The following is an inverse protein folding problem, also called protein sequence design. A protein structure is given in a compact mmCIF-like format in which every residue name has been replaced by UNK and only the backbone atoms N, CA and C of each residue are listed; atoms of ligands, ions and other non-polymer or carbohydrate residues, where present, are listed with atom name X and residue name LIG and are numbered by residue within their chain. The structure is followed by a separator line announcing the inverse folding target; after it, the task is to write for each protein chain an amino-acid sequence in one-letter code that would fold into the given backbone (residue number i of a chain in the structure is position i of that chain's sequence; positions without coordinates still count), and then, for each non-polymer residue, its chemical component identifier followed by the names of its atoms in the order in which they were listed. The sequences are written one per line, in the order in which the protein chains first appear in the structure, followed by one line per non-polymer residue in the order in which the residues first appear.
data_IF_929250409683
#
_entry.id   IF_929250409683
#
_cell.length_a   1.000
_cell.length_b   1.000
_cell.length_c   1.000
_cell.angle_alpha   90.00
_cell.angle_beta   90.00
_cell.angle_gamma   90.00
#
_symmetry.space_group_name_H-M   'P 1'
#
loop_
_entity.id
_entity.type
_entity.pdbx_description
1 polymer ?
#
# COMPACT_ATOMS: atom_id res chain seq x y z
N UNK A 1 -12.85 -0.15 -49.25
CA UNK A 1 -12.13 0.90 -48.60
C UNK A 1 -10.74 1.38 -49.44
N UNK A 2 -10.55 2.99 -49.46
CA UNK A 2 -9.19 3.22 -49.79
C UNK A 2 -8.07 2.40 -48.96
N UNK A 3 -6.90 2.37 -49.75
CA UNK A 3 -5.41 2.06 -48.89
C UNK A 3 -5.53 3.14 -47.85
N UNK A 4 -5.72 4.23 -47.97
CA UNK A 4 -5.58 5.62 -47.04
C UNK A 4 -6.37 5.56 -45.59
N UNK A 5 -7.95 4.98 -45.54
CA UNK A 5 -8.79 4.93 -44.98
C UNK A 5 -8.11 3.96 -44.01
N UNK A 6 -7.26 2.52 -44.68
CA UNK A 6 -6.87 1.62 -43.66
C UNK A 6 -5.96 2.48 -42.91
N UNK A 7 -4.65 2.84 -43.35
CA UNK A 7 -4.04 3.57 -42.99
C UNK A 7 -4.04 4.39 -41.57
N UNK A 8 -5.14 5.75 -42.01
CA UNK A 8 -5.47 6.24 -40.83
C UNK A 8 -6.18 5.70 -39.70
N UNK A 9 -6.73 4.49 -40.34
CA UNK A 9 -7.47 3.97 -39.11
C UNK A 9 -6.24 3.24 -37.82
N UNK A 10 -5.38 2.83 -38.71
CA UNK A 10 -4.08 2.00 -37.76
C UNK A 10 -3.78 2.96 -37.26
N UNK A 11 -3.15 4.23 -38.15
CA UNK A 11 -2.76 5.40 -37.13
C UNK A 11 -3.50 6.01 -35.92
N UNK A 12 -4.59 5.87 -35.84
CA UNK A 12 -5.62 6.24 -35.07
C UNK A 12 -5.26 5.21 -33.66
N UNK A 13 -5.37 3.66 -34.23
CA UNK A 13 -5.30 3.04 -33.44
C UNK A 13 -3.98 2.60 -32.53
N UNK A 14 -3.03 2.95 -33.25
CA UNK A 14 -1.80 3.22 -32.96
C UNK A 14 -1.32 4.23 -31.62
N UNK A 15 -2.38 5.01 -31.95
CA UNK A 15 -2.62 6.15 -31.34
C UNK A 15 -3.02 5.84 -29.91
N UNK A 16 -4.46 5.03 -29.78
CA UNK A 16 -4.98 4.96 -29.10
C UNK A 16 -4.37 4.36 -27.61
N UNK A 17 -3.65 3.02 -28.63
CA UNK A 17 -3.01 1.69 -28.15
C UNK A 17 -1.44 2.50 -27.18
N UNK A 18 -0.69 3.58 -27.86
CA UNK A 18 0.15 4.22 -27.03
C UNK A 18 -0.01 4.99 -26.15
N UNK A 19 -1.24 5.93 -25.86
CA UNK A 19 -2.03 6.64 -24.74
C UNK A 19 -2.34 5.77 -23.59
N UNK A 20 -2.77 4.64 -23.54
CA UNK A 20 -3.28 3.54 -23.07
C UNK A 20 -1.96 2.93 -22.00
N UNK A 21 -1.14 2.58 -22.92
CA UNK A 21 0.27 1.82 -22.45
C UNK A 21 1.02 2.79 -21.51
N UNK A 22 1.01 4.25 -21.96
CA UNK A 22 1.24 5.44 -21.24
C UNK A 22 0.65 5.80 -20.09
N UNK A 23 -0.63 5.99 -20.19
CA UNK A 23 -1.00 5.80 -18.51
C UNK A 23 -1.18 4.38 -17.83
N UNK A 24 -0.82 2.83 -17.98
CA UNK A 24 -0.99 1.97 -17.30
C UNK A 24 0.42 2.13 -16.82
N UNK A 25 1.94 2.62 -17.53
CA UNK A 25 3.26 2.78 -17.29
C UNK A 25 2.84 3.98 -16.10
N UNK A 26 2.85 4.93 -16.52
CA UNK A 26 2.55 5.64 -14.99
C UNK A 26 1.71 5.48 -13.90
N UNK A 27 0.81 4.86 -14.28
CA UNK A 27 0.05 4.63 -13.20
C UNK A 27 0.67 3.39 -12.57
N UNK A 28 1.48 2.54 -13.02
CA UNK A 28 2.51 1.27 -12.20
C UNK A 28 3.25 2.09 -11.33
N UNK A 29 3.70 3.15 -12.24
CA UNK A 29 4.93 4.08 -11.21
C UNK A 29 4.55 4.96 -9.97
N UNK A 30 3.05 5.20 -10.32
CA UNK A 30 2.73 6.56 -9.15
C UNK A 30 2.28 4.91 -8.07
N UNK A 31 1.91 3.88 -8.32
CA UNK A 31 1.76 3.10 -7.26
C UNK A 31 2.46 2.36 -6.93
N UNK A 32 3.46 2.03 -7.54
CA UNK A 32 5.22 1.85 -6.63
C UNK A 32 5.48 3.40 -5.45
N UNK A 33 5.57 4.05 -6.48
CA UNK A 33 6.42 5.32 -5.23
C UNK A 33 5.24 5.57 -4.19
N UNK A 34 3.91 5.13 -4.20
CA UNK A 34 2.65 5.54 -3.25
C UNK A 34 3.28 4.37 -2.44
N UNK A 35 3.16 3.33 -2.77
CA UNK A 35 3.49 1.84 -1.88
C UNK A 35 4.67 1.61 -1.02
N UNK A 36 5.78 2.86 -1.46
CA UNK A 36 7.54 2.38 -1.11
C UNK A 36 7.25 4.09 0.02
N UNK A 37 6.22 4.92 -0.39
CA UNK A 37 5.73 6.00 0.81
C UNK A 37 4.80 5.40 1.78
N UNK A 38 4.39 4.74 1.88
CA UNK A 38 3.13 3.78 2.62
C UNK A 38 4.29 2.77 3.96
N UNK A 39 4.87 2.39 2.97
CA UNK A 39 5.60 1.31 3.14
C UNK A 39 6.90 2.44 4.75
N UNK A 40 7.40 3.12 3.78
CA UNK A 40 8.70 4.37 4.45
C UNK A 40 7.87 4.98 5.75
N UNK A 41 6.49 5.30 5.62
CA UNK A 41 5.39 6.06 6.63
C UNK A 41 4.92 4.66 7.78
N UNK A 42 4.94 3.44 7.59
CA UNK A 42 4.71 2.60 8.19
C UNK A 42 5.94 2.21 8.91
N UNK A 43 7.00 2.10 8.97
CA UNK A 43 8.25 1.53 9.14
C UNK A 43 8.42 3.22 10.54
N UNK A 44 8.06 4.07 9.77
CA UNK A 44 8.71 5.27 10.60
C UNK A 44 7.74 5.88 11.91
N UNK A 45 6.55 5.25 11.58
CA UNK A 45 5.53 5.17 12.99
C UNK A 45 5.89 3.99 13.61
N UNK A 46 6.18 2.85 12.81
CA UNK A 46 6.73 1.18 14.11
C UNK A 46 7.78 1.56 14.73
N UNK A 47 8.71 2.36 14.31
CA UNK A 47 9.81 2.75 15.09
C UNK A 47 9.84 3.95 16.30
N UNK A 48 8.81 4.91 15.38
CA UNK A 48 8.56 5.97 16.64
C UNK A 48 7.73 5.13 17.79
N UNK A 49 6.63 4.35 18.20
CA UNK A 49 6.21 3.64 19.03
C UNK A 49 7.15 2.74 19.19
N UNK A 50 8.09 1.77 18.97
CA UNK A 50 9.15 1.47 19.74
C UNK A 50 9.79 1.89 20.75
N UNK A 51 10.35 3.35 20.78
CA UNK A 51 11.01 4.63 20.82
C UNK A 51 10.20 4.97 21.99
N UNK A 52 9.05 5.65 22.47
CA UNK A 52 8.03 5.76 22.95
C UNK A 52 7.76 4.79 23.42
N UNK A 53 7.57 3.33 23.26
CA UNK A 53 7.78 2.07 24.32
C UNK A 53 8.78 1.87 25.84
N UNK A 54 9.87 1.95 24.79
CA UNK A 54 11.06 2.13 25.27
C UNK A 54 11.04 3.26 26.71
N UNK A 55 10.65 4.69 26.18
CA UNK A 55 10.85 5.83 27.59
C UNK A 55 9.72 5.23 28.55
N UNK A 56 8.40 4.54 27.69
CA UNK A 56 7.20 4.30 28.74
C UNK A 56 8.16 3.16 29.83
N UNK A 57 8.78 2.50 29.10
CA UNK A 57 9.24 1.08 29.96
C UNK A 57 10.73 2.15 31.00
N UNK A 58 11.18 3.15 30.60
CA UNK A 58 11.98 3.93 31.82
C UNK A 58 11.51 4.70 32.45
N UNK A 59 10.48 5.41 32.24
CA UNK A 59 9.58 5.90 33.27
C UNK A 59 8.80 4.81 34.34
N UNK A 60 8.48 3.88 33.69
CA UNK A 60 7.44 2.90 34.45
C UNK A 60 8.77 2.65 35.77
N UNK A 61 9.93 2.19 35.19
CA UNK A 61 11.29 1.79 36.10
C UNK A 61 11.70 2.59 37.20
N UNK A 62 11.57 3.76 36.80
CA UNK A 62 12.24 4.91 37.84
C UNK A 62 10.53 5.27 38.61
N UNK A 63 9.84 4.89 38.39
CA UNK A 63 8.47 5.47 38.79
C UNK A 63 8.18 4.10 40.48
N UNK A 64 8.50 2.86 40.13
CA UNK A 64 8.69 1.56 40.79
C UNK A 64 9.66 1.93 41.82
N UNK A 65 11.14 1.95 41.60
CA UNK A 65 12.12 2.37 41.97
C UNK A 65 11.95 3.73 43.28
N UNK A 66 11.27 4.66 43.04
CA UNK A 66 10.92 5.87 43.73
C UNK A 66 9.85 5.45 44.86
N UNK A 67 9.09 5.03 44.12
CA UNK A 67 7.43 4.09 45.17
C UNK A 67 8.20 3.67 46.21
N UNK A 68 9.27 2.65 46.00
CA UNK A 68 10.02 1.42 46.40
C UNK A 68 10.59 2.21 47.75
N UNK A 69 11.86 3.31 47.36
CA UNK A 69 12.15 4.10 48.36
C UNK A 69 11.39 4.98 49.67
N UNK A 70 10.44 5.14 48.97
CA UNK A 70 9.47 6.08 49.54
C UNK A 70 8.29 4.92 50.54
N UNK A 71 8.22 3.94 50.25
CA UNK A 71 7.85 2.98 51.27
C UNK A 71 8.68 2.19 52.21
N UNK A 72 9.87 2.14 51.91
CA UNK A 72 10.57 1.90 52.77
C UNK A 72 10.49 2.90 53.83
N UNK A 73 11.21 4.48 53.45
CA UNK A 73 11.82 5.02 53.74
C UNK A 73 9.79 5.59 55.32
N UNK A 74 8.30 5.17 54.58
CA UNK A 74 7.60 5.52 55.20
C UNK A 74 7.43 4.32 56.64
N UNK A 75 7.82 2.57 56.28
CA UNK A 75 7.73 2.50 57.39
C UNK A 75 9.21 2.11 58.10
N UNK A 76 9.89 3.31 58.05
CA UNK A 76 10.76 3.61 59.17
C UNK A 76 10.20 4.83 59.64
N UNK A 77 9.30 5.50 59.37
CA UNK A 77 8.67 6.44 60.20
C UNK A 77 8.01 6.00 61.05
N UNK A 78 7.47 4.77 60.28
CA UNK A 78 5.93 4.29 62.11
C UNK A 78 6.54 3.02 62.36
N UNK A 79 7.89 3.12 62.63
CA UNK A 79 8.38 2.48 64.09
C UNK A 79 8.81 3.82 65.14
N UNK A 80 9.27 4.87 64.76
CA UNK A 80 9.70 5.75 65.15
C UNK A 80 8.59 7.06 66.36
N UNK A 81 8.24 5.85 67.16
CA UNK A 81 7.14 6.33 68.52
C UNK A 81 6.38 6.14 68.27
N UNK A 82 5.90 5.31 70.33
CA UNK A 82 4.86 4.87 70.64
C UNK A 82 3.57 6.13 70.60
N UNK A 83 2.67 6.29 70.21
CA UNK A 83 1.74 7.45 69.78
C UNK A 83 1.03 7.37 71.73
N UNK A 84 1.58 8.74 72.21
CA UNK A 84 1.05 9.24 73.33
C UNK A 84 -0.65 8.79 73.02
N UNK A 85 -1.06 8.01 73.12
CA UNK A 85 -2.73 8.11 73.34
C UNK A 85 -3.03 8.75 74.84
N UNK A 86 -3.96 10.35 74.36
CA UNK A 86 -4.96 10.81 75.55
C UNK A 86 -6.08 10.06 75.82
N UNK A 87 -6.31 9.76 77.11
CA UNK A 87 -7.64 8.62 77.48
C UNK A 87 -8.73 10.09 77.96
N UNK A 88 -10.07 10.33 77.80
CA UNK A 88 -11.06 10.70 78.02
C UNK A 88 -11.74 9.68 78.54
N UNK A 89 -12.20 9.77 79.96
CA UNK A 89 -13.41 8.81 80.47
C UNK A 89 -14.58 9.92 80.93
N UNK A 90 -15.52 9.23 80.28
CA UNK A 90 -16.85 9.29 80.76
C UNK A 90 -17.59 8.45 81.82
N UNK A 91 -18.13 9.51 82.92
CA UNK A 91 -19.08 8.68 83.54
C UNK A 91 -20.49 8.40 83.21
N UNK A 92 -20.93 7.60 83.13
CA UNK A 92 -22.81 7.87 83.03
C UNK A 92 -23.29 7.21 84.14
N UNK A 93 -24.80 7.17 84.30
CA UNK A 93 -25.40 6.41 85.55
C UNK A 93 -26.76 6.40 84.49
N UNK A 94 -26.99 4.65 84.37
CA UNK A 94 -28.28 4.34 84.53
C UNK A 94 -29.29 4.72 85.24
N UNK A 95 -30.64 4.68 84.00
CA UNK A 95 -31.88 4.55 85.11
C UNK A 95 -32.41 3.84 86.34
N UNK A 96 -31.35 2.96 86.11
CA UNK A 96 -31.55 2.16 87.73
C UNK A 96 -30.58 2.27 88.31
N UNK A 97 -29.81 3.57 88.47
CA UNK A 97 -28.54 3.39 89.32
C UNK A 97 -27.29 3.30 89.43
N UNK A 98 -27.20 2.60 88.36
CA UNK A 98 -25.98 1.76 88.18
C UNK A 98 -24.99 2.79 87.53
N UNK A 99 -23.71 3.08 88.11
CA UNK A 99 -22.38 4.54 87.36
C UNK A 99 -21.50 3.39 86.48
N UNK A 100 -21.34 3.44 85.48
CA UNK A 100 -20.16 3.09 84.94
C UNK A 100 -19.50 3.82 84.01
N UNK A 101 -18.03 3.39 84.08
CA UNK A 101 -17.04 4.45 83.42
C UNK A 101 -16.76 3.93 81.85
N UNK A 102 -16.94 4.97 81.14
CA UNK A 102 -16.20 4.48 79.63
C UNK A 102 -14.45 5.33 79.62
N UNK A 103 -13.68 4.69 79.23
CA UNK A 103 -12.40 5.67 78.69
C UNK A 103 -12.28 5.20 77.47
N UNK A 104 -12.28 6.54 76.59
CA UNK A 104 -12.05 6.27 75.08
C UNK A 104 -10.71 6.74 75.06
N UNK A 105 -9.98 6.24 74.32
CA UNK A 105 -8.83 6.79 74.09
C UNK A 105 -7.90 6.92 72.53
N UNK A 106 -7.52 8.28 72.03
CA UNK A 106 -7.36 8.65 70.96
C UNK A 106 -6.30 9.58 70.84
N UNK A 107 -5.64 9.85 69.84
CA UNK A 107 -4.73 11.14 69.81
C UNK A 107 -5.10 12.18 69.94
N UNK A 108 -4.15 12.97 71.05
CA UNK A 108 -4.85 14.39 71.72
C UNK A 108 -5.18 15.13 71.43
N UNK A 109 -4.67 14.94 69.82
CA UNK A 109 -5.86 16.15 68.65
C UNK A 109 -6.96 15.78 67.99
N UNK A 110 -7.69 15.05 68.27
CA UNK A 110 -8.40 14.65 68.05
C UNK A 110 -9.59 14.49 69.00
N UNK A 111 -8.59 14.49 70.16
CA UNK A 111 -9.86 14.80 71.46
C UNK A 111 -10.03 16.14 71.67
N UNK A 112 -8.82 17.01 71.46
CA UNK A 112 -9.39 18.42 71.47
C UNK A 112 -10.44 18.73 70.60
N UNK A 113 -10.27 18.22 69.20
CA UNK A 113 -11.79 19.06 68.73
C UNK A 113 -12.50 18.15 68.12
N UNK A 114 -12.77 17.20 69.24
CA UNK A 114 -14.57 17.12 70.07
C UNK A 114 -14.73 17.71 70.69
N UNK A 115 -14.00 18.23 71.39
CA UNK A 115 -14.69 18.84 72.76
C UNK A 115 -15.24 20.42 72.04
N UNK A 116 -15.09 20.91 71.01
CA UNK A 116 -15.65 22.27 70.25
C UNK A 116 -16.60 22.47 69.55
N UNK A 117 -17.77 21.04 69.61
CA UNK A 117 -18.27 21.14 68.68
C UNK A 117 -19.60 21.77 68.91
N UNK A 118 -19.32 23.13 68.29
CA UNK A 118 -20.57 24.18 67.97
C UNK A 118 -20.13 24.83 66.27
N UNK A 119 -20.03 24.31 64.89
CA UNK A 119 -19.25 24.78 63.79
C UNK A 119 -19.49 23.89 62.57
N UNK A 120 -20.52 24.12 62.10
CA UNK A 120 -20.66 24.05 60.50
C UNK A 120 -19.76 22.95 59.55
N UNK A 121 -20.80 22.31 59.11
CA UNK A 121 -20.80 21.75 57.53
C UNK A 121 -19.49 21.99 56.95
N UNK A 122 -19.21 23.75 56.44
CA UNK A 122 -18.47 24.11 56.07
C UNK A 122 -16.52 23.61 56.60
N UNK A 123 -16.39 23.75 57.93
CA UNK A 123 -15.30 23.24 58.51
C UNK A 123 -15.06 21.85 58.02
N UNK A 124 -16.03 20.95 58.39
CA UNK A 124 -15.81 19.28 57.42
C UNK A 124 -15.20 19.63 55.92
N UNK A 125 -15.63 20.47 54.98
CA UNK A 125 -15.21 20.45 54.00
C UNK A 125 -14.04 21.01 53.73
N UNK A 126 -13.35 21.88 54.30
CA UNK A 126 -12.09 22.58 54.48
C UNK A 126 -11.24 21.89 54.99
N UNK A 127 -11.47 20.97 55.81
CA UNK A 127 -10.47 20.58 56.64
C UNK A 127 -10.52 18.98 55.32
N UNK A 128 -11.11 18.62 54.90
CA UNK A 128 -11.07 17.39 53.59
C UNK A 128 -10.89 17.78 52.80
N UNK A 129 -11.11 19.07 52.30
CA UNK A 129 -10.71 19.61 51.15
C UNK A 129 -8.82 19.94 51.40
N UNK A 130 -8.48 20.29 52.73
CA UNK A 130 -6.88 20.66 53.14
C UNK A 130 -6.26 18.79 53.02
N UNK A 131 -7.14 18.13 53.15
CA UNK A 131 -6.63 16.44 53.63
C UNK A 131 -6.55 16.05 51.79
N UNK A 132 -7.54 16.53 51.09
CA UNK A 132 -7.44 16.35 49.73
C UNK A 132 -5.90 17.22 48.71
N UNK A 133 -6.16 18.12 49.36
CA UNK A 133 -4.99 19.05 48.72
C UNK A 133 -3.22 18.62 49.42
N UNK A 134 -3.70 18.00 50.82
CA UNK A 134 -2.22 17.53 51.28
C UNK A 134 -1.88 16.12 50.39
N UNK A 135 -2.57 15.40 49.95
CA UNK A 135 -2.67 14.15 49.41
C UNK A 135 -2.56 14.75 48.02
N UNK A 136 -3.04 15.46 47.24
CA UNK A 136 -2.35 15.99 46.13
C UNK A 136 -0.84 16.63 46.00
N UNK A 137 -0.53 17.32 46.79
CA UNK A 137 0.68 18.17 46.79
C UNK A 137 1.22 16.91 47.28
N UNK A 138 1.59 15.58 47.86
CA UNK A 138 2.21 15.10 48.17
C UNK A 138 2.35 14.11 46.96
N UNK A 139 1.14 13.75 46.37
CA UNK A 139 1.34 12.82 44.81
C UNK A 139 2.22 13.80 43.86
N UNK A 140 1.95 14.93 43.67
CA UNK A 140 2.74 15.91 43.17
C UNK A 140 3.98 15.97 43.52
N UNK A 141 4.15 16.15 44.70
CA UNK A 141 5.70 16.18 45.14
C UNK A 141 6.54 14.58 44.58
N UNK A 142 5.81 13.49 44.68
CA UNK A 142 6.49 11.91 44.12
C UNK A 142 6.56 12.34 42.90
N UNK A 143 5.58 12.61 41.88
CA UNK A 143 5.78 12.95 40.56
C UNK A 143 6.95 14.11 40.10
N UNK A 144 6.90 15.18 40.99
CA UNK A 144 7.98 15.93 40.58
C UNK A 144 9.73 15.37 40.86
N UNK A 145 9.84 14.81 41.81
CA UNK A 145 11.28 13.83 41.98
C UNK A 145 11.20 12.79 41.27
N UNK A 146 10.22 12.10 40.70
CA UNK A 146 10.57 11.30 39.57
C UNK A 146 10.69 11.63 38.34
N UNK A 147 10.40 12.66 38.29
CA UNK A 147 10.90 14.01 36.85
C UNK A 147 12.19 14.35 36.94
N UNK A 148 12.89 14.56 38.08
CA UNK A 148 14.02 15.33 38.32
C UNK A 148 14.87 13.98 37.92
N UNK A 149 14.64 12.92 38.70
CA UNK A 149 15.65 11.53 38.73
C UNK A 149 15.41 11.16 37.46
N UNK A 150 14.44 10.89 36.38
CA UNK A 150 14.14 10.71 35.29
C UNK A 150 15.31 11.90 34.21
N UNK A 151 14.99 12.79 34.59
CA UNK A 151 15.87 13.56 34.02
C UNK A 151 17.40 14.00 33.66
N UNK A 152 17.89 13.64 35.17
CA UNK A 152 19.21 13.60 36.01
C UNK A 152 19.88 12.22 36.01
N UNK A 153 19.13 10.97 35.96
CA UNK A 153 20.04 9.59 35.96
C UNK A 153 19.10 8.51 34.65
N UNK A 154 18.36 8.74 34.02
CA UNK A 154 18.16 8.19 33.10
C UNK A 154 19.18 8.01 31.80
N UNK A 155 20.06 9.17 31.66
CA UNK A 155 21.08 8.88 30.91
C UNK A 155 22.22 8.10 31.09
N UNK A 156 22.35 7.53 32.76
CA UNK A 156 23.23 7.44 32.84
C UNK A 156 23.78 5.84 32.69
N UNK A 157 21.97 5.00 32.51
CA UNK A 157 21.67 3.07 32.94
C UNK A 157 22.36 3.06 31.46
N UNK A 158 23.30 1.78 31.30
CA UNK A 158 23.53 0.86 29.71
C UNK A 158 22.31 0.98 29.14
N UNK A 159 22.67 1.48 27.89
CA UNK A 159 21.60 1.27 26.57
C UNK A 159 21.43 -0.24 26.70
N UNK A 160 22.10 -1.18 26.91
CA UNK A 160 21.63 -2.40 26.85
C UNK A 160 21.11 -2.78 28.18
N UNK A 161 20.81 -1.98 29.38
CA UNK A 161 19.73 -2.72 30.50
C UNK A 161 18.15 -2.17 29.96
N UNK A 162 18.73 -0.53 29.47
CA UNK A 162 17.37 0.25 28.60
C UNK A 162 16.95 -0.30 27.69
N UNK A 163 17.29 -0.61 26.78
CA UNK A 163 16.79 -1.17 25.46
C UNK A 163 17.39 -2.62 24.75
N UNK A 164 17.37 -3.77 26.18
CA UNK A 164 17.78 -5.07 25.92
C UNK A 164 17.31 -5.50 24.21
N UNK A 165 18.05 -6.36 23.81
CA UNK A 165 18.26 -6.68 22.68
C UNK A 165 16.66 -7.60 22.25
N UNK A 166 16.22 -7.87 23.11
CA UNK A 166 14.75 -9.16 23.22
C UNK A 166 13.82 -8.52 23.29
N UNK A 167 13.78 -7.18 23.72
CA UNK A 167 13.09 -6.33 24.35
C UNK A 167 12.37 -5.52 22.58
N UNK A 168 13.53 -5.28 22.17
CA UNK A 168 13.09 -4.16 20.90
C UNK A 168 13.14 -5.23 20.14
N UNK A 169 13.28 -6.51 20.15
CA UNK A 169 12.81 -6.82 18.79
C UNK A 169 11.55 -7.39 18.91
N UNK A 170 11.28 -7.63 20.57
CA UNK A 170 9.82 -8.09 20.40
C UNK A 170 8.64 -6.69 20.04
N UNK A 171 9.24 -5.13 20.45
CA UNK A 171 8.26 -3.89 20.39
C UNK A 171 8.40 -4.12 19.03
N UNK A 172 9.90 -4.10 17.56
CA UNK A 172 9.76 -3.87 16.72
C UNK A 172 8.53 -5.34 15.97
N UNK A 173 8.50 -6.18 16.02
CA UNK A 173 7.89 -7.21 15.48
C UNK A 173 6.40 -6.93 15.83
N UNK A 174 6.08 -6.51 17.06
CA UNK A 174 4.88 -6.29 17.46
C UNK A 174 4.32 -4.83 16.43
N UNK A 175 5.09 -4.17 16.75
CA UNK A 175 4.81 -2.63 16.21
C UNK A 175 4.87 -2.46 14.69
N UNK A 176 6.08 -3.22 13.95
CA UNK A 176 5.46 -3.88 12.32
C UNK A 176 4.49 -4.47 12.11
N UNK A 177 3.95 -5.65 12.68
CA UNK A 177 3.19 -6.62 12.59
C UNK A 177 1.47 -5.29 12.68
N UNK A 178 1.17 -4.76 13.40
CA UNK A 178 0.53 -3.80 14.32
C UNK A 178 0.04 -2.84 12.57
N UNK A 179 0.82 -2.43 12.25
CA UNK A 179 1.03 -1.65 10.87
C UNK A 179 1.12 -2.49 9.86
N UNK A 180 0.89 -3.68 9.58
CA UNK A 180 0.53 -4.41 8.32
C UNK A 180 1.50 -4.84 7.76
N UNK A 181 3.24 -4.37 7.86
CA UNK A 181 4.38 -4.72 7.96
C UNK A 181 4.87 -6.39 8.68
N UNK A 182 4.45 -7.61 7.86
CA UNK A 182 5.18 -9.12 8.32
C UNK A 182 6.20 -9.37 7.23
N UNK A 183 7.40 -8.13 7.93
CA UNK A 183 8.53 -8.68 6.33
C UNK A 183 9.35 -9.35 7.82
N UNK A 184 10.76 -10.13 7.32
CA UNK A 184 12.34 -9.95 8.10
C UNK A 184 12.63 -8.89 8.04
N UNK A 185 13.17 -8.38 8.77
CA UNK A 185 13.52 -7.04 9.66
C UNK A 185 15.09 -7.52 10.00
N UNK A 186 16.52 -6.85 9.79
CA UNK A 186 17.25 -6.58 11.01
C UNK A 186 17.66 -5.56 11.66
N UNK A 187 18.11 -5.57 12.51
CA UNK A 187 18.62 -3.96 13.42
C UNK A 187 19.41 -4.14 14.02
N UNK A 188 20.14 -3.15 14.65
CA UNK A 188 21.09 -2.20 15.54
C UNK A 188 21.03 -1.36 16.65
N UNK A 189 21.24 -1.58 17.55
CA UNK A 189 21.47 -0.10 18.14
C UNK A 189 22.54 0.38 18.40
N UNK A 190 22.66 1.86 17.98
CA UNK A 190 24.23 2.31 17.81
C UNK A 190 24.08 3.46 18.15
N UNK A 191 25.48 4.04 18.98
CA UNK A 191 25.63 5.09 19.69
C UNK A 191 25.59 6.34 18.25
N UNK A 192 26.02 7.64 18.59
CA UNK A 192 26.13 8.75 17.80
C UNK A 192 27.42 8.65 17.08
N UNK A 193 28.38 7.78 17.85
CA UNK A 193 29.58 7.19 16.95
C UNK A 193 29.90 6.29 15.71
N UNK A 194 28.23 5.79 15.58
CA UNK A 194 28.47 4.69 14.79
C UNK A 194 28.50 3.49 15.59
N UNK A 195 29.23 3.69 16.78
CA UNK A 195 29.40 2.22 17.35
C UNK A 195 28.08 1.51 17.65
N UNK A 196 28.40 0.16 17.58
CA UNK A 196 26.83 -0.46 17.78
C UNK A 196 27.24 -1.13 18.76
N UNK A 197 26.09 -1.35 20.06
CA UNK A 197 25.74 -2.00 21.07
C UNK A 197 25.48 -3.73 20.76
N UNK A 198 24.55 -3.96 20.17
CA UNK A 198 23.94 -4.80 19.77
C UNK A 198 23.62 -4.99 18.32
N UNK A 199 23.79 -5.82 17.57
CA UNK A 199 23.27 -5.98 16.10
C UNK A 199 22.69 -7.26 16.02
N UNK A 200 21.71 -7.75 14.86
CA UNK A 200 21.50 -8.91 14.36
C UNK A 200 22.23 -9.43 13.56
N UNK A 201 22.34 -10.10 13.01
CA UNK A 201 23.46 -11.07 11.98
C UNK A 201 23.79 -11.22 10.73
N UNK A 202 22.31 -10.47 10.43
CA UNK A 202 22.44 -10.03 8.88
C UNK A 202 22.82 -8.38 9.03
N UNK A 203 23.08 -7.27 10.23
CA UNK A 203 23.48 -6.50 10.32
C UNK A 203 24.99 -5.99 9.80
N UNK A 204 25.53 -5.08 8.76
CA UNK A 204 26.70 -4.58 8.66
C UNK A 204 27.94 -5.82 7.92
N UNK A 205 26.93 -6.16 6.50
CA UNK A 205 27.65 -6.21 5.58
C UNK A 205 28.48 -5.19 4.64
N UNK A 206 29.74 -4.97 4.43
CA UNK A 206 29.99 -4.22 3.23
C UNK A 206 29.01 -2.97 2.54
N UNK A 207 27.72 -3.84 1.96
CA UNK A 207 27.50 -3.39 1.16
C UNK A 207 26.07 -2.28 1.72
N UNK A 208 26.13 -2.43 2.63
CA UNK A 208 25.09 -1.35 3.14
C UNK A 208 25.42 -0.05 3.52
N UNK A 209 26.39 0.56 3.10
CA UNK A 209 26.95 2.15 2.44
C UNK A 209 26.24 2.37 1.11
N UNK A 210 25.89 1.31 0.30
CA UNK A 210 24.98 1.71 -1.02
C UNK A 210 23.92 1.47 -0.97
N UNK A 211 22.87 1.55 0.60
CA UNK A 211 21.50 0.81 -0.06
C UNK A 211 20.63 1.61 1.01
N UNK A 212 21.03 3.26 1.15
CA UNK A 212 20.38 4.32 1.51
C UNK A 212 18.79 4.23 1.80
N UNK A 213 18.06 3.93 0.55
CA UNK A 213 16.65 3.44 0.44
C UNK A 213 16.11 2.21 1.70
N UNK A 214 16.98 1.89 1.71
CA UNK A 214 16.32 0.78 2.83
C UNK A 214 16.77 0.79 3.89
N UNK A 215 17.57 2.16 4.55
CA UNK A 215 17.99 1.88 6.43
C UNK A 215 17.57 2.88 6.76
N UNK A 216 16.49 2.89 8.03
CA UNK A 216 15.60 3.44 8.91
C UNK A 216 16.30 3.78 10.16
N UNK A 217 16.52 5.16 10.33
CA UNK A 217 16.57 5.58 11.47
C UNK A 217 16.38 6.75 12.27
N UNK A 218 16.01 5.70 13.75
CA UNK A 218 15.07 6.57 14.48
C UNK A 218 16.00 6.50 15.91
N UNK A 219 15.60 7.80 16.78
CA UNK A 219 16.69 7.98 18.10
C UNK A 219 15.22 7.74 18.85
N UNK A 220 16.57 6.45 19.88
CA UNK A 220 15.89 5.95 20.50
C UNK A 220 14.97 6.59 21.91
N UNK A 221 15.56 7.39 22.54
CA UNK A 221 15.21 8.82 23.61
C UNK A 221 15.45 9.64 23.01
N UNK A 222 14.30 10.16 22.92
CA UNK A 222 14.61 11.84 21.84
C UNK A 222 15.13 12.77 22.93
N UNK A 223 14.49 12.43 24.74
CA UNK A 223 14.53 13.61 25.22
C UNK A 223 16.03 13.13 26.33
N UNK A 224 17.24 12.16 25.61
CA UNK A 224 18.28 12.27 26.14
C UNK A 224 19.46 13.39 25.67
N UNK A 225 20.80 13.99 26.73
CA UNK A 225 21.10 14.73 26.34
C UNK A 225 22.00 14.12 24.93
N UNK A 226 22.36 15.00 24.27
CA UNK A 226 23.30 15.00 22.90
C UNK A 226 24.08 14.33 22.91
N UNK A 227 24.66 14.16 23.58
CA UNK A 227 26.07 12.67 24.15
C UNK A 227 25.82 11.77 24.41
N UNK A 228 24.73 11.16 24.70
CA UNK A 228 24.17 9.80 25.41
C UNK A 228 23.01 9.84 24.16
N UNK A 229 22.75 10.27 23.12
CA UNK A 229 21.72 9.69 22.23
C UNK A 229 22.25 8.27 21.28
N UNK A 230 21.19 7.77 21.44
CA UNK A 230 21.89 6.18 21.06
C UNK A 230 20.21 6.45 19.67
N UNK A 231 20.61 5.68 18.37
CA UNK A 231 20.15 5.47 17.72
C UNK A 231 19.63 3.75 16.97
N UNK A 232 18.32 3.74 16.70
CA UNK A 232 17.70 2.06 16.17
C UNK A 232 18.04 2.31 15.02
N UNK A 233 18.94 1.43 14.13
CA UNK A 233 19.01 0.90 12.98
C UNK A 233 18.51 0.37 12.64
N UNK A 234 17.39 0.02 11.36
CA UNK A 234 16.59 -0.96 10.78
C UNK A 234 16.57 -1.09 9.34
N UNK A 235 16.67 -2.32 8.73
CA UNK A 235 17.22 -2.49 7.53
C UNK A 235 16.23 -3.88 7.42
N UNK A 236 15.53 -3.47 5.81
CA UNK A 236 14.56 -4.93 5.14
C UNK A 236 14.99 -5.39 3.70
N UNK A 237 15.74 -6.17 3.85
CA UNK A 237 16.15 -7.11 2.54
C UNK A 237 15.03 -7.12 1.56
N UNK A 238 14.13 -7.70 2.00
CA UNK A 238 12.83 -8.07 1.40
C UNK A 238 12.37 -6.76 1.06
N UNK A 239 12.76 -5.26 1.16
CA UNK A 239 11.65 -4.16 0.51
C UNK A 239 11.18 -4.62 -0.99
N UNK A 240 11.82 -4.78 -1.47
CA UNK A 240 11.89 -4.73 -2.98
C UNK A 240 10.84 -5.33 -3.57
N UNK A 241 10.97 -6.57 -2.76
CA UNK A 241 10.19 -8.16 -3.47
C UNK A 241 8.68 -7.65 -2.89
N UNK A 242 8.63 -7.14 -1.80
CA UNK A 242 7.55 -6.53 -1.20
C UNK A 242 6.66 -5.78 -1.72
N UNK A 243 7.22 -4.57 -2.31
CA UNK A 243 6.26 -3.48 -2.82
C UNK A 243 6.48 -4.13 -4.52
N UNK A 244 7.22 -4.64 -5.24
CA UNK A 244 6.60 -5.33 -6.10
C UNK A 244 5.26 -6.44 -6.59
N UNK A 245 5.17 -7.35 -5.50
CA UNK A 245 4.64 -8.26 -4.73
C UNK A 245 3.08 -7.69 -4.75
N UNK A 246 3.20 -5.98 -4.44
CA UNK A 246 2.03 -5.43 -4.40
C UNK A 246 1.43 -4.67 -5.36
N UNK A 247 2.06 -4.48 -6.34
CA UNK A 247 2.09 -3.92 -7.35
C UNK A 247 1.56 -5.42 -8.54
N UNK A 248 1.76 -6.44 -8.72
CA UNK A 248 1.64 -7.89 -9.03
C UNK A 248 0.06 -7.92 -9.63
N UNK A 249 -1.25 -7.22 -9.14
CA UNK A 249 -2.36 -6.88 -9.95
C UNK A 249 -2.59 -6.14 -11.03
N UNK A 250 -1.33 -5.56 -11.23
CA UNK A 250 -1.21 -4.65 -12.45
C UNK A 250 -1.05 -6.25 -14.01
N UNK A 251 -0.97 -6.70 -13.37
CA UNK A 251 -0.03 -7.55 -14.57
C UNK A 251 -0.89 -8.23 -15.54
N UNK A 252 -2.25 -8.68 -15.62
CA UNK A 252 -3.48 -9.01 -15.64
C UNK A 252 -4.01 -7.72 -16.59
N UNK A 253 -3.56 -6.51 -16.36
CA UNK A 253 -4.06 -5.20 -17.60
C UNK A 253 -2.66 -5.27 -18.44
N UNK A 254 -1.52 -5.51 -18.19
CA UNK A 254 -0.57 -5.31 -19.33
C UNK A 254 -0.80 -6.51 -20.19
N UNK A 255 -1.28 -8.43 -20.03
CA UNK A 255 -1.58 -9.01 -20.67
C UNK A 255 -2.97 -8.92 -21.43
N UNK A 256 -4.25 -8.31 -20.99
CA UNK A 256 -4.67 -7.82 -21.46
C UNK A 256 -4.12 -6.37 -22.91
N UNK A 257 -3.72 -5.79 -22.56
CA UNK A 257 -3.66 -4.64 -23.57
C UNK A 257 -2.48 -5.50 -25.06
N UNK A 258 -1.46 -6.39 -24.36
CA UNK A 258 -0.87 -7.06 -25.12
C UNK A 258 -1.36 -8.08 -25.86
N UNK A 259 -2.58 -8.77 -26.05
CA UNK A 259 -3.74 -9.43 -26.47
C UNK A 259 -4.61 -8.76 -27.10
N UNK A 260 -5.14 -7.24 -27.34
CA UNK A 260 -5.56 -5.94 -27.60
C UNK A 260 -4.49 -5.49 -29.26
N UNK A 261 -3.08 -5.49 -28.67
CA UNK A 261 -2.15 -5.00 -29.83
C UNK A 261 -2.16 -6.29 -30.91
N UNK A 262 -2.15 -7.65 -30.54
CA UNK A 262 -2.08 -8.80 -31.21
C UNK A 262 -2.96 -8.77 -32.37
N UNK A 263 -4.31 -8.74 -31.59
CA UNK A 263 -5.73 -8.81 -32.52
C UNK A 263 -5.70 -7.63 -33.47
N UNK A 264 -5.29 -6.79 -32.57
CA UNK A 264 -5.23 -5.18 -33.97
C UNK A 264 -4.29 -5.88 -34.83
N UNK A 265 -3.23 -5.74 -35.19
CA UNK A 265 -2.24 -6.26 -35.55
C UNK A 265 -2.57 -7.43 -37.12
N UNK A 266 -3.04 -8.20 -36.51
CA UNK A 266 -4.43 -9.63 -37.20
C UNK A 266 -4.85 -8.67 -37.55
N UNK A 267 -5.87 -7.94 -37.24
CA UNK A 267 -7.38 -7.66 -37.97
C UNK A 267 -6.58 -6.46 -38.92
N UNK A 268 -5.59 -5.53 -38.89
CA UNK A 268 -4.71 -4.99 -39.99
C UNK A 268 -4.54 -5.43 -41.09
N UNK A 269 -3.67 -6.65 -40.35
CA UNK A 269 -3.26 -7.79 -42.31
C UNK A 269 -4.26 -8.16 -42.17
N UNK A 270 -5.22 -8.84 -41.98
CA UNK A 270 -6.80 -9.30 -42.46
C UNK A 270 -7.27 -8.14 -43.45
N UNK A 271 -7.43 -7.11 -43.12
CA UNK A 271 -7.77 -5.47 -43.72
C UNK A 271 -7.06 -5.81 -45.38
N UNK A 272 -5.84 -5.51 -45.37
CA UNK A 272 -5.21 -5.53 -46.08
C UNK A 272 -5.31 -6.58 -46.94
N UNK A 273 -5.32 -7.78 -47.08
CA UNK A 273 -5.68 -9.10 -47.47
C UNK A 273 -7.29 -9.01 -48.22
N UNK A 274 -8.12 -8.42 -47.30
CA UNK A 274 -9.60 -8.81 -48.00
C UNK A 274 -9.67 -7.46 -49.00
N UNK A 275 -8.88 -6.36 -49.08
CA UNK A 275 -9.34 -5.69 -50.38
C UNK A 275 -8.47 -5.98 -51.04
N UNK A 276 -7.07 -6.45 -51.24
CA UNK A 276 -6.26 -7.18 -52.15
C UNK A 276 -7.28 -8.50 -52.78
N UNK A 277 -7.78 -9.09 -52.39
CA UNK A 277 -8.88 -10.30 -52.74
C UNK A 277 -10.12 -9.34 -53.66
N UNK A 278 -10.47 -8.63 -52.93
CA UNK A 278 -11.74 -7.64 -53.80
C UNK A 278 -11.04 -6.64 -54.92
N UNK A 279 -9.84 -6.25 -55.13
CA UNK A 279 -9.13 -5.98 -55.95
C UNK A 279 -8.78 -6.90 -57.14
N UNK A 280 -8.62 -8.12 -56.66
CA UNK A 280 -8.10 -9.35 -57.86
C UNK A 280 -9.82 -9.97 -58.13
N UNK A 281 -10.59 -9.77 -57.61
CA UNK A 281 -12.04 -10.23 -58.18
C UNK A 281 -12.16 -8.96 -59.25
N UNK A 282 -12.39 -7.81 -58.63
CA UNK A 282 -13.05 -6.74 -59.31
C UNK A 282 -12.15 -7.11 -61.01
N UNK A 283 -10.84 -6.77 -61.10
CA UNK A 283 -9.99 -7.12 -62.20
C UNK A 283 -10.10 -8.22 -63.12
N UNK A 284 -10.42 -9.30 -62.26
CA UNK A 284 -11.01 -10.43 -62.95
C UNK A 284 -12.50 -10.09 -63.69
N UNK A 285 -13.24 -9.63 -62.79
CA UNK A 285 -14.94 -9.38 -63.84
C UNK A 285 -14.63 -8.81 -64.94
N UNK A 286 -13.86 -7.40 -64.64
CA UNK A 286 -13.48 -6.46 -66.13
C UNK A 286 -12.64 -7.38 -66.84
N UNK A 287 -11.75 -7.94 -66.60
CA UNK A 287 -11.33 -8.96 -67.66
C UNK A 287 -12.64 -10.05 -68.71
N UNK A 288 -13.20 -10.76 -67.73
CA UNK A 288 -14.08 -11.64 -68.40
C UNK A 288 -15.25 -10.83 -68.69
N UNK A 289 -15.70 -9.55 -68.66
CA UNK A 289 -16.51 -8.61 -69.55
C UNK A 289 -16.05 -8.23 -70.21
N UNK A 290 -14.62 -7.97 -70.61
CA UNK A 290 -14.47 -7.25 -72.27
C UNK A 290 -14.12 -8.65 -72.45
N UNK A 291 -13.50 -9.92 -72.46
CA UNK A 291 -12.88 -11.21 -73.35
C UNK A 291 -14.53 -11.74 -74.12
N UNK A 292 -15.58 -11.72 -73.05
CA UNK A 292 -16.94 -12.01 -73.76
C UNK A 292 -17.55 -11.00 -74.57
N UNK A 293 -17.15 -9.52 -74.04
CA UNK A 293 -17.88 -8.79 -75.24
C UNK A 293 -17.96 -8.72 -76.92
N UNK A 294 -16.39 -9.10 -76.88
CA UNK A 294 -15.87 -8.95 -77.79
C UNK A 294 -16.66 -10.38 -78.91
N UNK A 295 -16.33 -11.71 -78.89
CA UNK A 295 -17.12 -12.11 -79.30
C UNK A 295 -18.38 -12.50 -79.59
N UNK A 296 -19.14 -11.74 -78.32
CA UNK A 296 -20.48 -11.53 -78.73
C UNK A 296 -21.13 -10.49 -79.66
N UNK A 297 -20.66 -9.54 -79.85
CA UNK A 297 -20.50 -8.49 -80.44
C UNK A 297 -20.30 -8.81 -82.42
N UNK A 298 -19.45 -9.99 -82.36
CA UNK A 298 -18.59 -10.57 -83.30
C UNK A 298 -19.74 -11.43 -84.17
N UNK A 299 -20.13 -12.21 -83.24
CA UNK A 299 -21.58 -13.33 -83.66
C UNK A 299 -22.45 -12.13 -83.62
N UNK A 300 -23.20 -11.51 -83.05
CA UNK A 300 -24.14 -10.91 -83.31
C UNK A 300 -23.90 -9.69 -84.59
N UNK A 301 -22.73 -8.94 -85.46
CA UNK A 301 -22.77 -8.64 -86.30
C UNK A 301 -22.33 -9.48 -87.17
N UNK A 302 -21.87 -10.43 -87.78
CA UNK A 302 -22.16 -11.85 -88.84
C UNK A 302 -23.39 -12.32 -88.81
N UNK A 303 -24.36 -12.68 -87.56
CA UNK A 303 -25.73 -12.94 -87.83
C UNK A 303 -26.80 -11.55 -88.21
N UNK A 304 -26.35 -10.70 -87.88
CA UNK A 304 -26.91 -9.05 -88.98
C UNK A 304 -26.72 -9.11 -90.06
N UNK A 305 -25.34 -9.29 -90.48
CA UNK A 305 -25.23 -9.52 -91.84
C UNK A 305 -25.52 -10.77 -92.78
N UNK A 306 -25.57 -12.01 -92.04
CA UNK A 306 -26.92 -13.05 -92.54
C UNK A 306 -28.38 -12.88 -92.57
N UNK A 307 -28.40 -12.11 -91.81
CA UNK A 307 -30.40 -11.85 -91.67
C UNK A 307 -30.42 -10.26 -92.73
N UNK A 308 -29.39 -9.82 -93.06
CA UNK A 308 -30.05 -8.81 -93.93
C UNK A 308 -29.94 -8.87 -95.65
N UNK A 309 -31.31 -8.60 -95.82
CA UNK A 309 -31.67 -9.10 -97.52
C UNK A 309 -31.09 -8.09 -98.33
N UNK A 310 -30.84 -6.74 -97.87
CA UNK A 310 -30.16 -5.68 -98.71
C UNK A 310 -28.72 -6.18 -100.25
N UNK A 311 -28.10 -7.07 -98.93
CA UNK A 311 -27.15 -7.61 -99.16
C UNK A 311 -26.83 -9.04 -100.66
N UNK A 312 -26.53 -9.11 -101.34
CA UNK A 312 -26.45 -9.59 -102.22
C UNK A 312 -24.85 -10.98 -102.28
N UNK A 313 -25.59 -12.24 -101.25
CA UNK A 313 -24.80 -12.99 -100.42
C UNK A 313 -24.28 -14.47 -101.28
N UNK A 314 -22.99 -13.78 -101.89
CA UNK A 314 -22.31 -14.90 -102.60
C UNK A 314 -21.93 -16.41 -101.62
N UNK A 315 -21.72 -17.44 -101.78
CA UNK A 315 -21.62 -18.64 -101.63
C UNK A 315 -20.57 -18.58 -100.75
N UNK A 316 -19.67 -17.57 -100.99
CA UNK A 316 -17.70 -17.61 -100.18
C UNK A 316 -18.05 -16.56 -99.21
N UNK A 317 -19.24 -15.44 -99.56
CA UNK A 317 -19.61 -14.87 -98.05
C UNK A 317 -20.03 -15.34 -97.08
N UNK A 318 -21.46 -16.17 -97.47
CA UNK A 318 -21.84 -17.27 -96.28
C UNK A 318 -20.92 -18.10 -95.57
N UNK A 319 -19.85 -19.09 -96.44
CA UNK A 319 -18.73 -19.85 -95.80
C UNK A 319 -18.15 -18.64 -94.74
N UNK A 320 -17.65 -17.92 -95.27
CA UNK A 320 -16.83 -17.06 -94.14
C UNK A 320 -17.68 -16.51 -93.21
N UNK A 321 -19.12 -16.15 -92.99
CA UNK A 321 -19.79 -15.41 -91.73
C UNK A 321 -19.80 -17.19 -91.08
N UNK A 322 -20.31 -18.08 -91.46
CA UNK A 322 -20.40 -19.37 -90.74
C UNK A 322 -19.35 -19.56 -90.16
N UNK A 323 -18.37 -19.65 -90.60
CA UNK A 323 -16.55 -20.05 -90.13
C UNK A 323 -16.47 -19.07 -89.09
N UNK A 324 -16.28 -17.54 -89.60
CA UNK A 324 -16.21 -16.56 -87.75
C UNK A 324 -17.31 -16.98 -86.89
N UNK A 325 -18.62 -17.14 -87.49
CA UNK A 325 -19.44 -17.39 -86.07
C UNK A 325 -19.09 -18.84 -85.00
N UNK A 326 -18.81 -19.63 -85.69
CA UNK A 326 -17.83 -20.94 -85.47
C UNK A 326 -16.82 -20.79 -84.74
N UNK A 327 -15.89 -19.73 -85.36
CA UNK A 327 -14.75 -19.98 -84.36
C UNK A 327 -14.89 -18.91 -83.33
N UNK A 328 -15.79 -18.11 -83.11
CA UNK A 328 -15.77 -17.05 -82.11
C UNK A 328 -17.00 -17.64 -81.07
N UNK A 329 -17.60 -18.70 -81.56
CA UNK A 329 -18.49 -19.41 -80.30
C UNK A 329 -17.65 -20.48 -79.50
N UNK A 330 -16.72 -20.97 -80.54
CA UNK A 330 -15.45 -22.25 -79.52
C UNK A 330 -15.08 -21.32 -78.94
N UNK A 331 -14.22 -19.54 -79.13
CA UNK A 331 -13.59 -19.23 -77.84
C UNK A 331 -14.28 -18.40 -76.97
N UNK A 332 -15.75 -18.50 -76.91
CA UNK A 332 -16.51 -17.96 -75.99
C UNK A 332 -17.00 -19.23 -75.13
N UNK A 333 -16.90 -20.21 -76.05
CA UNK A 333 -16.87 -21.84 -75.29
C UNK A 333 -15.55 -21.82 -73.99
N UNK A 334 -14.40 -21.76 -74.55
CA UNK A 334 -13.34 -21.57 -74.09
C UNK A 334 -13.18 -20.57 -72.69
N UNK A 335 -13.71 -19.69 -72.60
CA UNK A 335 -13.39 -18.88 -71.85
C UNK A 335 -14.74 -18.82 -70.66
N UNK A 336 -15.91 -19.51 -71.21
CA UNK A 336 -16.62 -20.02 -70.21
C UNK A 336 -16.05 -21.08 -68.97
N UNK A 337 -15.66 -21.96 -69.91
CA UNK A 337 -14.86 -23.20 -69.22
C UNK A 337 -14.30 -22.63 -68.08
N UNK A 338 -13.34 -21.80 -68.66
CA UNK A 338 -12.05 -21.44 -67.97
C UNK A 338 -12.33 -20.58 -66.45
N UNK A 339 -13.95 -20.05 -66.84
CA UNK A 339 -14.46 -19.49 -65.45
C UNK A 339 -14.97 -20.47 -64.72
N UNK A 340 -15.70 -21.37 -65.27
CA UNK A 340 -16.40 -22.71 -64.19
C UNK A 340 -15.23 -23.14 -63.60
N UNK A 341 -14.27 -23.30 -64.34
CA UNK A 341 -12.65 -23.76 -63.69
C UNK A 341 -12.60 -23.34 -62.47
N UNK A 342 -12.43 -22.07 -62.25
CA UNK A 342 -11.28 -21.56 -61.51
C UNK A 342 -12.86 -20.60 -60.35
N UNK A 343 -14.14 -20.85 -60.49
CA UNK A 343 -15.37 -21.52 -59.73
C UNK A 343 -15.39 -22.32 -58.72
N UNK A 344 -14.52 -23.76 -58.94
CA UNK A 344 -14.67 -24.97 -58.37
C UNK A 344 -13.28 -24.81 -57.50
N UNK A 345 -12.14 -24.15 -57.55
CA UNK A 345 -11.04 -24.03 -56.64
C UNK A 345 -11.14 -22.61 -55.93
N UNK A 346 -12.16 -22.01 -55.68
CA UNK A 346 -12.51 -20.48 -54.64
C UNK A 346 -13.60 -21.81 -53.96
#
# INVERSE_FOLDING_TARGET
MKKSTIWFLAALMALTLICLLYIQIMYMESMIRMRDDQFSEGVRRSLYAVSSLLEQDETKYYLEEDVAEVEAASIYSQYGGTPRLGGMRYTFTTHSGLVGDVTVRADPDKIYNLQREDGSLAQSYNTMREELKGQYLYQKGLIDDVIINIMNKAADRPIEERADSAAVRTYLKQELENNGLALPFEFAVVNRNGHAFYKTGGFGSDDMSSLDNTLFVQPLFRNDPRQSKNYLRVYFPSKDKYILSSVKFLIPSFVFTFILIIVFIYTIVLSFRQKKLTEMKNDFINNMTHEFKTPISTISLAAQMLNDNSVRKSPAMLQHISTVINDETKRLRFQVEKVLQMSMFD
#
